data_IF_155392605778
#
_entry.id   IF_155392605778
#
_cell.length_a   1.000
_cell.length_b   1.000
_cell.length_c   1.000
_cell.angle_alpha   90.00
_cell.angle_beta   90.00
_cell.angle_gamma   90.00
#
_symmetry.space_group_name_H-M   'P 1'
#
loop_
_entity.id
_entity.type
_entity.pdbx_description
1 polymer ?
#
# COMPACT_ATOMS: atom_id res chain seq x y z
N UNK A 1 12.09 8.75 11.90
CA UNK A 1 12.85 7.87 10.85
C UNK A 1 11.71 7.25 9.81
N UNK A 2 12.14 7.14 8.84
CA UNK A 2 11.53 6.66 7.55
C UNK A 2 12.67 5.57 6.92
N UNK A 3 12.12 3.96 6.91
CA UNK A 3 13.41 3.14 6.33
C UNK A 3 12.34 1.56 5.94
N UNK A 4 12.58 0.88 5.10
CA UNK A 4 12.29 -0.40 5.23
C UNK A 4 11.86 -0.72 6.23
N UNK A 5 10.63 -1.47 5.54
CA UNK A 5 10.54 -2.71 6.85
C UNK A 5 11.31 -4.16 6.62
N UNK A 6 11.90 -4.74 7.72
CA UNK A 6 12.63 -5.58 8.63
C UNK A 6 11.57 -6.93 9.11
N UNK A 7 12.37 -8.33 9.03
CA UNK A 7 11.62 -8.99 9.53
C UNK A 7 11.27 -9.01 11.19
N UNK A 8 12.30 -8.06 11.99
CA UNK A 8 11.47 -7.68 13.35
C UNK A 8 10.35 -6.76 13.03
N UNK A 9 10.05 -6.40 12.32
CA UNK A 9 8.51 -5.47 12.00
C UNK A 9 7.56 -6.15 11.75
N UNK A 10 7.65 -7.66 11.83
CA UNK A 10 6.24 -8.73 11.03
C UNK A 10 5.07 -7.97 12.14
N UNK A 11 5.18 -8.29 13.18
CA UNK A 11 4.30 -7.70 13.94
C UNK A 11 3.76 -6.06 13.87
N UNK A 12 4.11 -5.21 14.02
CA UNK A 12 4.37 -4.04 13.80
C UNK A 12 3.05 -4.14 12.11
N UNK A 13 3.72 -4.56 11.30
CA UNK A 13 3.04 -4.49 9.97
C UNK A 13 1.61 -5.12 9.44
N UNK A 14 1.54 -6.30 10.98
CA UNK A 14 0.20 -6.69 10.58
C UNK A 14 -0.81 -5.83 11.91
N UNK A 15 -0.21 -5.01 12.59
CA UNK A 15 -1.03 -4.13 13.95
C UNK A 15 -1.33 -3.03 13.09
N UNK A 16 -1.20 -2.40 11.87
CA UNK A 16 -1.57 -1.61 11.75
C UNK A 16 -3.18 -1.55 11.14
N UNK A 17 -3.65 -0.61 11.75
CA UNK A 17 -5.42 -0.19 11.34
C UNK A 17 -5.65 0.96 11.14
N UNK A 18 -6.65 0.89 10.46
CA UNK A 18 -7.14 2.30 9.95
C UNK A 18 -8.84 1.84 9.72
N UNK A 19 -9.09 3.04 10.24
CA UNK A 19 -10.96 3.69 9.81
C UNK A 19 -11.36 4.01 8.29
N UNK A 20 -9.98 4.35 7.96
CA UNK A 20 -9.93 5.32 6.43
C UNK A 20 -10.99 4.41 5.90
N UNK A 21 -11.60 5.23 4.91
CA UNK A 21 -12.63 4.92 3.92
C UNK A 21 -12.32 4.40 2.48
N UNK A 22 -10.81 4.50 2.78
CA UNK A 22 -9.89 3.60 0.81
C UNK A 22 -9.87 2.71 1.58
N UNK A 23 -9.96 1.79 0.47
CA UNK A 23 -9.85 0.08 0.86
C UNK A 23 -7.88 0.25 0.48
N UNK A 24 -7.39 -0.62 1.90
CA UNK A 24 -6.41 -0.82 2.10
C UNK A 24 -5.73 -2.23 2.38
N UNK A 25 -4.45 -2.83 2.88
CA UNK A 25 -3.88 -4.04 2.59
C UNK A 25 -3.96 -4.55 3.88
N UNK A 26 -5.21 -5.20 4.10
CA UNK A 26 -5.32 -5.76 5.83
C UNK A 26 -4.41 -6.82 5.77
N UNK A 27 -4.08 -7.14 7.48
CA UNK A 27 -3.31 -7.94 8.06
C UNK A 27 -3.30 -9.44 6.75
N UNK A 28 -4.57 -10.08 6.02
CA UNK A 28 -4.38 -10.77 5.67
C UNK A 28 -4.58 -11.08 4.00
N UNK A 29 -4.75 -9.97 3.73
CA UNK A 29 -4.56 -9.40 2.25
C UNK A 29 -2.71 -9.57 2.28
N UNK A 30 -2.38 -8.80 3.14
CA UNK A 30 -0.49 -8.68 3.68
C UNK A 30 -0.12 -9.91 3.63
N UNK A 31 -0.42 -10.97 4.53
CA UNK A 31 -0.06 -12.07 4.26
C UNK A 31 -0.25 -12.79 3.23
N UNK A 32 -1.13 -13.00 2.12
CA UNK A 32 -1.29 -13.74 1.01
C UNK A 32 0.11 -12.84 0.45
N UNK A 33 -0.38 -11.82 0.54
CA UNK A 33 0.70 -10.83 -0.81
C UNK A 33 2.07 -11.20 -0.60
N UNK A 34 2.31 -11.67 1.20
CA UNK A 34 3.89 -12.15 0.94
C UNK A 34 4.28 -13.31 0.54
N UNK A 35 2.74 -14.64 1.07
CA UNK A 35 3.19 -16.07 0.68
C UNK A 35 2.89 -15.97 -1.38
N UNK A 36 2.56 -15.34 -1.72
CA UNK A 36 2.43 -15.26 -3.12
C UNK A 36 4.09 -14.16 -3.70
N UNK A 37 4.68 -13.62 -3.28
CA UNK A 37 5.85 -12.78 -3.42
C UNK A 37 5.32 -11.40 -4.28
N UNK A 38 3.99 -11.10 -4.08
CA UNK A 38 3.48 -9.92 -4.89
C UNK A 38 3.60 -8.66 -3.99
N UNK A 39 3.82 -9.19 -2.50
CA UNK A 39 4.28 -8.10 -1.70
C UNK A 39 5.70 -8.59 -1.06
N UNK A 40 6.21 -7.68 -0.29
CA UNK A 40 7.39 -8.13 0.39
C UNK A 40 7.50 -7.26 1.47
N UNK A 41 8.80 -7.44 2.42
CA UNK A 41 9.10 -6.78 3.15
C UNK A 41 10.14 -5.59 2.76
N UNK A 42 11.03 -5.86 1.29
CA UNK A 42 11.58 -4.79 1.13
C UNK A 42 10.94 -3.86 0.17
N UNK A 43 9.84 -4.23 -0.21
CA UNK A 43 8.89 -2.93 -1.08
C UNK A 43 7.70 -2.03 0.42
N UNK A 44 8.16 -2.65 1.59
CA UNK A 44 7.36 -1.98 2.71
C UNK A 44 8.09 -1.22 2.78
N UNK A 45 7.73 0.20 3.40
CA UNK A 45 7.77 1.39 4.04
C UNK A 45 7.26 1.46 5.38
N UNK A 46 8.14 1.78 6.54
CA UNK A 46 7.47 2.37 7.73
C UNK A 46 8.15 3.82 8.17
N UNK A 47 7.14 4.40 9.06
CA UNK A 47 7.83 5.92 9.58
C UNK A 47 7.44 5.80 10.73
N UNK A 48 8.44 6.10 11.82
CA UNK A 48 8.75 6.50 12.86
C UNK A 48 8.84 8.13 13.36
N UNK A 49 8.05 8.11 14.62
CA UNK A 49 8.35 9.63 15.59
C UNK A 49 9.60 10.16 15.90
N UNK A 50 9.73 9.55 16.48
CA UNK A 50 11.21 8.59 17.19
C UNK A 50 12.46 7.34 16.38
N UNK A 51 13.50 8.00 16.83
CA UNK A 51 14.11 6.39 16.76
C UNK A 51 14.30 5.51 17.62
N UNK A 52 13.34 5.65 18.72
CA UNK A 52 13.26 4.09 19.45
C UNK A 52 13.29 3.25 18.90
N UNK A 53 13.49 2.04 19.07
CA UNK A 53 13.62 0.81 18.37
C UNK A 53 12.30 0.15 18.83
N UNK A 54 11.68 0.66 20.02
CA UNK A 54 10.49 0.11 20.66
C UNK A 54 9.32 1.34 20.30
N UNK A 55 9.18 2.06 19.61
CA UNK A 55 8.28 2.76 19.40
C UNK A 55 7.57 2.16 17.71
N UNK A 56 6.23 2.35 17.74
CA UNK A 56 5.09 2.08 16.90
C UNK A 56 5.44 3.07 16.01
N UNK A 57 5.43 2.21 14.43
CA UNK A 57 5.61 3.05 13.26
C UNK A 57 4.16 3.74 13.85
N UNK A 58 4.03 4.94 13.13
CA UNK A 58 3.41 5.92 13.15
C UNK A 58 2.28 5.99 11.32
N UNK A 59 3.01 5.53 10.64
CA UNK A 59 2.52 5.55 8.43
C UNK A 59 3.26 3.94 8.37
N UNK A 60 2.63 3.59 7.46
CA UNK A 60 2.95 2.92 6.42
C UNK A 60 2.59 2.91 5.07
N UNK A 61 3.56 2.55 4.35
CA UNK A 61 3.55 2.50 2.68
C UNK A 61 3.88 1.32 2.31
N UNK A 62 3.02 0.13 1.40
CA UNK A 62 3.53 -1.14 0.70
C UNK A 62 2.93 -1.14 -0.82
N UNK A 63 4.13 -1.32 -1.12
CA UNK A 63 4.12 -1.74 -2.91
C UNK A 63 3.97 -2.91 -3.33
N UNK A 64 3.38 -3.10 -4.48
CA UNK A 64 3.05 -4.31 -4.94
C UNK A 64 3.84 -4.55 -6.36
N UNK A 65 3.77 -5.93 -6.73
CA UNK A 65 4.02 -6.04 -8.30
C UNK A 65 3.78 -7.83 -8.63
N UNK A 66 3.44 -7.89 -9.75
CA UNK A 66 2.71 -9.38 -10.27
C UNK A 66 4.17 -10.49 -9.33
N UNK A 67 4.15 -11.47 -8.93
CA UNK A 67 4.59 -12.34 -8.65
C UNK A 67 6.40 -12.31 -9.52
N UNK A 68 7.59 -12.95 -9.47
CA UNK A 68 9.02 -13.22 -10.08
C UNK A 68 9.18 -11.63 -10.32
N UNK A 69 8.55 -10.44 -10.21
CA UNK A 69 8.80 -9.23 -10.58
C UNK A 69 10.42 -8.59 -9.64
N UNK A 70 10.98 -7.92 -10.16
CA UNK A 70 12.68 -7.64 -9.42
C UNK A 70 12.18 -6.45 -9.14
N UNK A 71 11.30 -5.49 -9.50
CA UNK A 71 10.56 -3.70 -8.52
C UNK A 71 9.33 -3.74 -8.52
N UNK A 72 8.79 -3.31 -7.28
CA UNK A 72 7.66 -3.04 -7.43
C UNK A 72 7.12 -1.94 -8.38
N UNK A 73 5.72 -2.20 -9.14
CA UNK A 73 5.03 -1.53 -10.00
C UNK A 73 4.08 -0.07 -9.65
N UNK A 74 3.54 -0.99 -8.52
CA UNK A 74 2.68 0.31 -7.72
C UNK A 74 2.74 0.51 -6.19
N UNK A 75 2.43 1.99 -5.59
CA UNK A 75 1.87 1.79 -3.85
C UNK A 75 0.62 1.75 -4.05
N UNK A 76 0.36 0.54 -3.67
CA UNK A 76 -0.54 -0.46 -3.07
C UNK A 76 -1.73 0.19 -1.58
N UNK A 77 -0.65 0.81 -0.67
CA UNK A 77 -1.26 0.78 0.32
C UNK A 77 -0.39 2.33 1.38
N UNK A 78 -1.44 3.45 1.55
CA UNK A 78 -0.44 3.88 2.33
C UNK A 78 -1.71 4.79 3.49
N UNK A 79 -1.16 4.21 4.65
CA UNK A 79 -1.43 4.58 5.95
C UNK A 79 -0.49 5.62 6.60
N UNK A 80 -1.49 6.88 7.37
CA UNK A 80 -0.61 7.38 8.38
C UNK A 80 -2.08 7.13 9.72
N UNK A 81 -1.32 6.96 10.69
CA UNK A 81 -2.32 7.35 11.93
C UNK A 81 -3.02 8.77 12.21
N UNK A 82 -4.13 8.32 12.28
CA UNK A 82 -5.24 9.45 12.46
C UNK A 82 -5.23 10.81 13.39
N UNK A 83 -3.68 10.55 14.41
CA UNK A 83 -3.49 10.67 15.69
C UNK A 83 -2.19 11.87 15.13
N UNK A 84 -1.51 11.55 14.22
CA UNK A 84 -0.31 12.18 13.66
C UNK A 84 -0.85 13.25 12.56
N UNK A 85 -0.32 14.38 12.76
CA UNK A 85 -1.15 15.78 11.86
C UNK A 85 -0.44 15.77 10.65
N UNK A 86 -1.16 16.64 9.74
CA UNK A 86 -0.06 16.86 7.98
C UNK A 86 0.16 15.26 7.71
N UNK A 87 -0.46 13.86 7.45
CA UNK A 87 -0.87 13.07 6.60
C UNK A 87 0.00 12.86 5.44
N UNK A 88 -0.15 14.00 4.55
CA UNK A 88 0.47 14.75 3.35
C UNK A 88 2.16 14.36 3.40
N UNK A 89 2.35 15.15 4.83
CA UNK A 89 4.34 14.99 4.35
C UNK A 89 4.36 14.00 4.92
N UNK A 90 4.26 12.94 6.15
CA UNK A 90 4.36 11.49 6.10
C UNK A 90 4.66 10.53 5.05
N UNK A 91 3.42 10.74 4.14
CA UNK A 91 3.01 9.77 3.01
C UNK A 91 4.32 10.45 1.70
N UNK A 92 4.46 11.73 1.66
CA UNK A 92 5.14 12.18 0.45
C UNK A 92 6.88 11.88 1.24
N UNK A 93 7.22 11.85 2.52
CA UNK A 93 8.33 11.34 2.89
C UNK A 93 8.76 9.76 2.91
N UNK A 94 7.66 9.08 2.88
CA UNK A 94 7.45 7.60 2.69
C UNK A 94 7.57 7.42 0.96
N UNK A 95 6.82 8.28 0.38
CA UNK A 95 7.05 7.53 -1.14
C UNK A 95 8.41 8.10 -1.23
N UNK A 96 9.02 9.43 -1.31
CA UNK A 96 10.20 9.42 -2.01
C UNK A 96 11.76 8.28 -1.12
N UNK A 97 11.21 8.32 0.24
CA UNK A 97 12.10 7.02 0.61
C UNK A 97 11.85 6.05 -0.43
N UNK A 98 11.31 5.41 -0.51
CA UNK A 98 11.09 4.16 -1.28
C UNK A 98 11.60 4.27 -2.81
N UNK A 99 10.97 5.58 -3.57
CA UNK A 99 11.67 5.53 -4.60
C UNK A 99 13.02 5.90 -4.71
N UNK A 100 13.45 6.78 -3.69
CA UNK A 100 14.78 6.57 -4.00
C UNK A 100 15.42 5.07 -3.89
N UNK A 101 15.36 4.41 -3.06
CA UNK A 101 15.78 2.75 -2.68
C UNK A 101 16.25 2.12 -3.82
N UNK A 102 14.85 2.26 -4.78
CA UNK A 102 14.41 1.16 -5.85
C UNK A 102 15.05 1.54 -6.73
N UNK A 103 14.84 2.80 -7.07
CA UNK A 103 15.97 3.30 -7.94
C UNK A 103 17.54 3.55 -7.73
N UNK A 104 18.22 3.51 -7.19
CA UNK A 104 19.43 2.85 -6.26
C UNK A 104 19.59 1.63 -6.18
N UNK A 105 18.79 0.57 -6.27
CA UNK A 105 18.81 -0.82 -6.90
C UNK A 105 18.13 -1.17 -8.20
N UNK A 106 18.19 0.19 -9.21
CA UNK A 106 18.48 -0.15 -10.37
C UNK A 106 17.02 -0.73 -10.89
N UNK A 107 15.72 0.06 -10.31
CA UNK A 107 14.56 0.39 -11.10
C UNK A 107 14.46 1.42 -12.59
N UNK A 108 13.76 1.00 -13.56
CA UNK A 108 13.75 1.90 -14.41
C UNK A 108 12.84 3.09 -14.51
N UNK A 109 11.67 2.62 -13.18
CA UNK A 109 10.66 3.65 -13.33
C UNK A 109 9.94 3.83 -11.91
N UNK A 110 9.53 4.60 -11.54
CA UNK A 110 9.02 5.09 -9.91
C UNK A 110 7.64 4.54 -10.38
N UNK A 111 7.72 3.31 -8.95
CA UNK A 111 6.09 3.22 -9.00
C UNK A 111 4.58 4.08 -9.21
N UNK A 112 3.59 3.95 -9.75
CA UNK A 112 2.10 4.60 -9.99
C UNK A 112 1.67 4.35 -8.31
N UNK A 113 1.22 6.02 -7.75
CA UNK A 113 0.73 5.76 -6.39
C UNK A 113 -0.88 5.56 -7.15
N UNK A 114 -1.58 4.16 -6.71
CA UNK A 114 -2.56 3.92 -6.57
C UNK A 114 -3.25 4.39 -5.31
N UNK A 115 -4.33 4.92 -5.38
CA UNK A 115 -5.88 5.12 -4.23
C UNK A 115 -6.12 3.76 -4.61
N UNK A 116 -6.40 3.20 -3.31
CA UNK A 116 -7.70 1.86 -3.27
C UNK A 116 -9.23 3.27 -3.53
N UNK A 117 -9.84 2.02 -3.97
CA UNK A 117 -11.80 2.18 -3.62
C UNK A 117 -12.12 2.84 -2.80
N UNK A 118 -12.92 3.15 -2.98
CA UNK A 118 -13.80 3.96 -1.59
C UNK A 118 -14.99 3.00 -1.30
N UNK A 119 -14.86 2.59 0.04
CA UNK A 119 -15.44 1.78 0.74
C UNK A 119 -17.08 1.98 1.41
N UNK A 120 -17.10 3.63 0.79
CA UNK A 120 -18.26 4.35 1.29
C UNK A 120 -19.04 5.26 -0.12
N UNK A 121 -19.64 5.88 0.24
CA UNK A 121 -20.23 6.61 -1.04
C UNK A 121 -19.14 7.37 -1.03
N UNK A 122 -18.97 8.22 -2.78
CA UNK A 122 -18.03 9.45 -3.14
C UNK A 122 -18.50 10.57 -2.58
N UNK A 123 -19.79 10.69 -2.01
CA UNK A 123 -19.74 12.11 -1.31
C UNK A 123 -19.77 11.88 0.23
N UNK A 124 -18.82 11.52 0.82
CA UNK A 124 -18.62 11.38 2.00
C UNK A 124 -17.23 12.62 1.88
N UNK A 125 -17.63 12.74 2.98
CA UNK A 125 -16.20 14.48 3.61
C UNK A 125 -15.46 13.43 4.04
N UNK A 126 -15.34 12.57 4.51
CA UNK A 126 -14.06 11.80 5.18
C UNK A 126 -13.49 10.54 3.93
N UNK A 127 -14.25 10.47 2.58
CA UNK A 127 -13.89 9.81 2.18
C UNK A 127 -12.77 11.17 0.98
N UNK A 128 -13.35 12.19 0.71
CA UNK A 128 -12.71 13.33 -0.07
C UNK A 128 -11.82 13.57 0.43
N UNK A 129 -11.35 13.70 1.95
CA UNK A 129 -10.15 13.84 2.97
C UNK A 129 -9.14 13.32 2.60
N UNK A 130 -9.65 11.62 2.88
CA UNK A 130 -8.64 10.89 2.56
C UNK A 130 -8.25 10.68 1.01
N UNK A 131 -9.23 11.06 -0.14
CA UNK A 131 -8.40 11.27 -0.99
C UNK A 131 -7.38 12.26 -1.37
N UNK A 132 -7.69 13.68 -0.68
CA UNK A 132 -7.06 14.45 -1.34
C UNK A 132 -5.63 14.33 -0.55
N UNK A 133 -5.79 14.25 0.52
CA UNK A 133 -4.21 13.63 1.21
C UNK A 133 -3.38 13.05 0.78
N UNK A 134 -4.00 11.69 0.13
CA UNK A 134 -3.63 11.15 -0.64
C UNK A 134 -2.43 11.74 -2.10
N UNK A 135 -3.22 12.26 -2.64
CA UNK A 135 -3.03 12.75 -4.14
C UNK A 135 -1.79 13.97 -3.95
N UNK A 136 -2.26 14.89 -2.16
CA UNK A 136 -1.11 15.71 -2.10
C UNK A 136 0.34 15.07 -1.92
N UNK A 137 0.23 14.01 -1.17
CA UNK A 137 1.14 12.92 -0.93
C UNK A 137 2.09 12.91 -2.00
N UNK A 138 1.52 12.55 -3.00
CA UNK A 138 1.94 11.43 -4.86
C UNK A 138 2.71 13.15 -5.27
N UNK A 139 1.73 14.27 -5.10
CA UNK A 139 2.27 15.21 -6.06
C UNK A 139 3.90 16.29 -5.21
N UNK A 140 3.64 15.71 -4.06
CA UNK A 140 4.98 16.70 -3.11
C UNK A 140 5.92 15.09 -3.18
N UNK A 141 5.66 13.88 -3.65
CA UNK A 141 6.69 13.17 -3.96
C UNK A 141 7.02 12.79 -5.45
N UNK A 142 6.02 13.89 -6.27
CA UNK A 142 6.79 14.08 -7.92
C UNK A 142 6.06 12.41 -8.49
N UNK A 143 5.31 11.50 -7.79
CA UNK A 143 4.76 10.56 -8.32
C UNK A 143 3.60 10.84 -9.23
N UNK A 144 3.10 9.91 -9.96
CA UNK A 144 2.17 9.66 -10.62
C UNK A 144 1.44 9.21 -9.65
N UNK A 145 -0.14 9.69 -9.94
CA UNK A 145 -1.70 9.38 -9.37
C UNK A 145 -2.41 8.56 -9.58
N UNK A 146 -3.07 7.38 -9.49
CA UNK A 146 -4.33 6.90 -9.95
C UNK A 146 -5.31 6.50 -8.83
N UNK A 147 -6.46 6.81 -9.42
CA UNK A 147 -7.74 6.04 -8.39
C UNK A 147 -8.12 4.75 -9.29
N UNK A 148 -8.39 4.08 -7.77
CA UNK A 148 -9.03 2.33 -8.31
C UNK A 148 -10.34 2.49 -8.72
N UNK A 149 -11.25 2.35 -9.66
CA UNK A 149 -12.03 1.77 -9.00
C UNK A 149 -13.17 0.70 -8.77
N UNK A 150 -14.04 0.63 -8.30
CA UNK A 150 -14.87 -0.30 -7.65
C UNK A 150 -14.99 -1.22 -8.05
N UNK A 151 -15.18 -1.25 -9.66
CA UNK A 151 -15.08 -2.67 -10.38
C UNK A 151 -14.11 -3.53 -11.21
N UNK A 152 -12.76 -2.28 -11.05
CA UNK A 152 -11.50 -2.93 -11.06
C UNK A 152 -10.94 -3.56 -10.38
N UNK A 153 -11.86 -4.21 -9.25
CA UNK A 153 -11.15 -5.55 -8.44
C UNK A 153 -11.12 -6.69 -9.38
N UNK A 154 -9.48 -7.03 -9.16
CA UNK A 154 -8.68 -8.04 -9.62
C UNK A 154 -9.92 -9.23 -9.78
N UNK A 155 -10.28 -9.90 -10.84
CA UNK A 155 -10.72 -10.93 -10.50
C UNK A 155 -9.75 -11.96 -10.01
N UNK A 156 -10.72 -12.34 -8.77
CA UNK A 156 -10.54 -13.45 -7.90
C UNK A 156 -10.06 -14.41 -9.06
N UNK A 157 -9.40 -15.35 -9.20
CA UNK A 157 -9.15 -16.24 -9.68
C UNK A 157 -9.99 -17.21 -9.96
N UNK A 158 -10.77 -17.36 -11.36
CA UNK A 158 -12.24 -18.09 -11.11
C UNK A 158 -11.61 -19.41 -11.41
N UNK A 159 -11.96 -19.74 -10.27
CA UNK A 159 -11.45 -21.45 -10.46
C UNK A 159 -12.62 -22.39 -10.86
N UNK A 160 -12.41 -22.19 -12.41
CA UNK A 160 -12.87 -23.06 -13.19
C UNK A 160 -12.27 -24.76 -12.75
N UNK A 161 -13.54 -25.39 -12.28
CA UNK A 161 -13.66 -26.61 -12.34
C UNK A 161 -14.64 -27.14 -13.17
N UNK A 162 -14.06 -27.82 -14.66
CA UNK A 162 -14.79 -27.93 -15.46
C UNK A 162 -15.87 -29.21 -14.57
N UNK A 163 -17.00 -28.96 -14.91
CA UNK A 163 -18.26 -30.14 -14.63
C UNK A 163 -18.15 -30.97 -15.82
N UNK A 164 -17.69 -32.35 -15.65
CA UNK A 164 -16.97 -33.31 -16.31
C UNK A 164 -18.33 -33.68 -16.20
N UNK A 165 -19.70 -34.35 -17.65
CA UNK A 165 -20.06 -35.36 -18.00
C UNK A 165 -20.94 -35.67 -16.65
N UNK A 166 -22.88 -35.37 -16.92
CA UNK A 166 -23.85 -36.65 -16.98
C UNK A 166 -25.08 -35.61 -17.60
N UNK A 167 -25.19 -36.64 -18.56
CA UNK A 167 -26.27 -37.40 -19.42
C UNK A 167 -25.90 -38.41 -20.67
N UNK A 168 -26.52 -39.31 -20.10
CA UNK A 168 -26.58 -40.23 -21.25
C UNK A 168 -28.02 -41.40 -21.36
#
# INVERSE_FOLDING_TARGET
>A
MFRVSERSDDLSLLLFSTTDPVSWVDPEQFGRGIASGSLRREWTWLAFVDDDPLSAPVARAVWWAPAGSVHPVELRCLIVDPGVPHPELWGAALIRSAHRAFRAAGALFDPVVVIGALTGGQQDAAARAAVAWRREAAAQAGATVELRSRTAATPAAASHVPAALAAR
#
